data_IF_954339757318
#
_entry.id   IF_954339757318
#
_cell.length_a   1.000
_cell.length_b   1.000
_cell.length_c   1.000
_cell.angle_alpha   90.00
_cell.angle_beta   90.00
_cell.angle_gamma   90.00
#
_symmetry.space_group_name_H-M   'P 1'
#
loop_
_entity.id
_entity.type
_entity.pdbx_description
1 polymer ?
#
# COMPACT_ATOMS: atom_id res chain seq x y z
N UNK A 1 -15.73 -32.44 -15.25
CA UNK A 1 -15.18 -32.48 -14.12
C UNK A 1 -14.48 -31.64 -13.79
N UNK A 2 -14.64 -30.82 -12.73
CA UNK A 2 -14.43 -29.41 -12.56
C UNK A 2 -12.85 -29.60 -11.71
N UNK A 3 -11.95 -29.15 -12.70
CA UNK A 3 -10.61 -28.80 -11.80
C UNK A 3 -10.67 -28.26 -10.36
N UNK A 4 -10.09 -28.95 -9.13
CA UNK A 4 -10.37 -28.48 -7.88
C UNK A 4 -10.08 -26.75 -7.81
N UNK A 5 -10.88 -26.49 -7.49
CA UNK A 5 -10.38 -24.32 -7.36
C UNK A 5 -9.13 -24.24 -6.98
N UNK A 6 -8.50 -24.71 -5.59
CA UNK A 6 -7.04 -24.83 -5.20
C UNK A 6 -6.33 -24.82 -6.62
N UNK A 7 -6.00 -25.91 -6.82
CA UNK A 7 -5.29 -26.33 -8.42
C UNK A 7 -5.44 -24.38 -9.29
N UNK A 8 -6.32 -24.46 -9.37
CA UNK A 8 -6.49 -22.48 -10.52
C UNK A 8 -5.95 -21.47 -9.95
N UNK A 9 -6.41 -21.28 -8.05
CA UNK A 9 -5.59 -20.57 -7.50
C UNK A 9 -4.06 -20.79 -7.37
N UNK A 10 -3.52 -21.99 -7.26
CA UNK A 10 -2.20 -22.09 -7.12
C UNK A 10 -1.06 -22.11 -8.25
N UNK A 11 -1.98 -22.06 -9.91
CA UNK A 11 -1.83 -21.52 -10.87
C UNK A 11 -1.56 -20.17 -11.27
N UNK A 12 -2.30 -19.20 -10.86
CA UNK A 12 -2.43 -18.12 -10.79
C UNK A 12 -0.79 -17.11 -9.84
N UNK A 13 -1.37 -17.81 -8.76
CA UNK A 13 -0.22 -17.61 -7.92
C UNK A 13 1.30 -18.00 -8.07
N UNK A 14 1.24 -18.97 -8.78
CA UNK A 14 3.10 -19.14 -9.51
C UNK A 14 2.92 -17.80 -10.59
N UNK A 15 1.90 -18.11 -11.70
CA UNK A 15 1.97 -17.19 -12.51
C UNK A 15 2.56 -15.69 -12.17
N UNK A 16 2.09 -14.75 -11.21
CA UNK A 16 2.60 -13.99 -10.66
C UNK A 16 3.84 -14.49 -9.21
N UNK A 17 4.83 -14.95 -9.82
CA UNK A 17 5.33 -15.67 -8.78
C UNK A 17 5.56 -15.51 -7.03
N UNK A 18 4.12 -15.68 -6.61
CA UNK A 18 4.01 -15.40 -5.33
C UNK A 18 4.11 -16.70 -4.81
N UNK A 19 4.47 -18.30 -5.68
CA UNK A 19 4.28 -19.42 -4.91
C UNK A 19 5.65 -19.88 -6.01
N UNK A 20 6.19 -20.55 -5.07
CA UNK A 20 7.29 -21.69 -5.84
C UNK A 20 6.55 -22.78 -5.87
N UNK A 21 7.33 -23.38 -7.28
CA UNK A 21 6.78 -25.29 -7.19
C UNK A 21 7.98 -26.25 -7.73
N UNK A 22 8.25 -27.08 -6.65
CA UNK A 22 8.95 -28.24 -7.04
C UNK A 22 8.47 -29.55 -7.04
N UNK A 23 8.89 -29.95 -7.92
CA UNK A 23 8.63 -31.65 -7.87
C UNK A 23 9.11 -32.72 -7.42
N UNK A 24 8.51 -33.42 -6.49
CA UNK A 24 8.72 -34.53 -5.41
C UNK A 24 8.24 -36.11 -5.51
N UNK A 25 8.88 -36.63 -6.95
CA UNK A 25 8.15 -37.84 -7.46
C UNK A 25 7.12 -37.11 -8.26
N UNK A 26 6.12 -37.95 -8.00
CA UNK A 26 4.46 -37.46 -8.59
C UNK A 26 3.73 -36.44 -8.00
N UNK A 27 4.39 -36.16 -6.63
CA UNK A 27 3.99 -34.66 -6.24
C UNK A 27 4.54 -33.77 -6.30
N UNK A 28 3.82 -32.28 -6.48
CA UNK A 28 4.02 -30.86 -6.76
C UNK A 28 4.36 -30.60 -5.18
N UNK A 29 4.82 -30.04 -5.03
CA UNK A 29 5.31 -29.44 -3.66
C UNK A 29 5.02 -27.91 -3.87
N UNK A 30 4.10 -26.58 -3.17
CA UNK A 30 4.29 -25.17 -3.05
C UNK A 30 4.79 -24.77 -2.40
N UNK A 31 5.62 -24.07 -2.47
CA UNK A 31 6.28 -22.87 -1.05
C UNK A 31 6.00 -21.47 -1.34
N UNK A 32 5.19 -21.04 -0.18
CA UNK A 32 5.45 -19.15 -0.50
C UNK A 32 6.95 -18.80 -0.95
N UNK A 33 6.90 -17.36 -2.03
CA UNK A 33 7.70 -16.51 -2.11
C UNK A 33 7.78 -15.08 -2.03
N UNK A 34 8.65 -14.83 -0.70
CA UNK A 34 8.48 -13.74 0.13
C UNK A 34 8.90 -12.82 -1.62
N UNK A 35 10.08 -13.16 -2.45
CA UNK A 35 9.84 -12.10 -3.51
C UNK A 35 9.41 -11.40 -4.28
N UNK A 36 8.28 -12.66 -4.82
CA UNK A 36 6.89 -12.25 -5.30
C UNK A 36 6.21 -10.78 -4.67
N UNK A 37 6.24 -10.55 -3.21
CA UNK A 37 5.44 -9.66 -2.58
C UNK A 37 6.59 -8.46 -2.58
N UNK A 38 7.61 -8.38 -3.00
CA UNK A 38 8.37 -7.08 -2.76
C UNK A 38 7.91 -5.66 -3.85
N UNK A 39 7.30 -6.10 -4.81
CA UNK A 39 6.67 -4.72 -5.80
C UNK A 39 5.69 -3.77 -4.88
N UNK A 40 5.00 -5.18 -4.40
CA UNK A 40 3.45 -4.36 -3.49
C UNK A 40 4.68 -3.76 -2.03
N UNK A 41 5.62 -4.27 -1.55
CA UNK A 41 6.08 -3.30 -0.63
C UNK A 41 6.69 -1.96 -0.75
N UNK A 42 7.48 -2.52 -1.89
CA UNK A 42 8.08 -1.07 -2.33
C UNK A 42 6.96 0.03 -2.62
N UNK A 43 5.51 -0.58 -3.78
CA UNK A 43 5.01 0.47 -3.80
C UNK A 43 4.02 0.84 -2.59
N UNK A 44 3.80 0.17 -1.46
CA UNK A 44 3.52 0.82 -0.07
C UNK A 44 4.11 1.18 0.79
N UNK A 45 5.68 1.27 0.41
CA UNK A 45 6.62 2.04 0.86
C UNK A 45 6.23 3.45 0.38
N UNK A 46 5.96 3.60 -1.05
CA UNK A 46 6.19 5.04 -1.87
C UNK A 46 5.01 5.61 -1.53
N UNK A 47 3.44 4.98 -1.07
CA UNK A 47 3.20 5.57 -0.61
C UNK A 47 2.76 6.26 0.67
N UNK A 48 3.47 5.91 1.66
CA UNK A 48 3.79 6.49 3.20
C UNK A 48 4.31 7.71 2.61
N UNK A 49 5.51 8.05 1.79
CA UNK A 49 5.94 9.12 1.45
C UNK A 49 5.44 10.06 0.89
N UNK A 50 4.14 10.16 -0.15
CA UNK A 50 3.24 10.57 -0.53
C UNK A 50 2.51 11.22 -0.08
N UNK A 51 1.94 10.28 1.31
CA UNK A 51 1.29 11.11 1.86
C UNK A 51 1.74 11.79 3.34
N UNK A 52 2.76 11.23 3.79
CA UNK A 52 3.71 12.57 5.10
C UNK A 52 3.56 13.83 3.96
N UNK A 53 4.07 13.87 2.87
CA UNK A 53 4.34 15.46 1.89
C UNK A 53 2.68 15.92 2.04
N UNK A 54 1.69 15.33 2.08
CA UNK A 54 0.61 16.04 1.38
C UNK A 54 0.27 16.32 2.90
N UNK A 55 0.25 15.44 3.99
CA UNK A 55 0.25 16.08 5.11
C UNK A 55 0.87 17.24 5.96
N UNK A 56 1.89 17.23 5.68
CA UNK A 56 2.70 18.42 5.83
C UNK A 56 2.42 19.77 5.05
N UNK A 57 1.98 19.83 4.12
CA UNK A 57 1.56 21.27 3.27
C UNK A 57 -0.08 20.86 4.04
N UNK A 58 -0.71 20.57 4.52
CA UNK A 58 -2.21 20.28 5.30
C UNK A 58 -1.91 21.31 6.47
N UNK A 59 -0.85 20.66 7.11
CA UNK A 59 -0.58 21.62 8.30
C UNK A 59 -0.09 22.91 8.54
N UNK A 60 0.86 23.19 7.09
CA UNK A 60 0.99 24.43 6.79
C UNK A 60 0.00 25.33 6.38
N UNK A 61 -0.52 25.02 6.06
CA UNK A 61 -2.02 25.61 5.21
C UNK A 61 -3.16 25.82 6.70
N UNK A 62 -2.84 25.30 7.23
CA UNK A 62 -4.05 25.08 8.76
C UNK A 62 -3.05 26.03 9.54
N UNK A 63 -1.78 26.02 9.04
CA UNK A 63 -1.25 27.08 10.51
C UNK A 63 -1.35 28.35 10.08
N UNK A 64 -0.95 28.98 8.94
CA UNK A 64 -1.56 30.37 7.94
C UNK A 64 -2.93 30.66 8.46
N UNK A 65 -4.06 29.56 7.94
CA UNK A 65 -5.07 29.90 7.98
C UNK A 65 -5.21 30.69 9.58
N UNK A 66 -4.97 30.07 10.97
CA UNK A 66 -4.78 30.11 12.10
C UNK A 66 -3.79 31.43 12.84
N UNK A 67 -2.80 32.01 11.88
CA UNK A 67 -1.82 33.33 11.99
C UNK A 67 -3.15 34.10 11.08
N UNK A 68 -3.79 34.27 10.36
CA UNK A 68 -4.63 35.13 9.46
C UNK A 68 -5.87 35.28 10.37
N UNK A 69 -6.21 34.27 11.10
CA UNK A 69 -7.62 34.51 11.65
C UNK A 69 -6.80 35.14 13.38
N UNK A 70 -5.55 35.45 13.76
CA UNK A 70 -5.65 35.92 14.95
C UNK A 70 -4.68 37.37 15.00
N UNK A 71 -4.50 37.99 13.02
CA UNK A 71 -4.35 39.16 13.37
C UNK A 71 -5.37 39.79 12.55
N UNK A 72 -6.44 39.06 12.48
CA UNK A 72 -7.76 40.15 12.39
C UNK A 72 -7.93 41.12 13.94
N UNK A 73 -7.88 42.41 14.12
CA UNK A 73 -8.34 43.01 15.41
C UNK A 73 -9.80 43.02 15.70
N UNK A 74 -9.62 43.15 16.98
CA UNK A 74 -11.43 42.95 17.23
C UNK A 74 -12.16 43.90 16.82
N UNK A 75 -12.88 43.97 16.29
CA UNK A 75 -13.94 44.76 15.72
C UNK A 75 -14.24 45.59 16.80
N UNK A 76 -13.81 46.77 16.93
CA UNK A 76 -14.52 48.06 17.56
C UNK A 76 -15.54 48.64 17.35
N UNK A 77 -16.68 47.41 17.08
CA UNK A 77 -18.33 48.35 17.58
C UNK A 77 -18.31 49.18 18.52
N UNK A 78 -18.10 50.60 18.31
CA UNK A 78 -18.92 51.50 19.37
C UNK A 78 -20.01 51.94 18.47
#
# INVERSE_FOLDING_TARGET
>A
MSQPQASKHLRVLREVGLVRVREAGKQRLYGLDARGLRPVHEWVGGFEEFWNETFDRLDEYVRDLKQARQEEPPDDDE
#
